data_IF_743686325751
#
_entry.id   IF_743686325751
#
_cell.length_a   1.000
_cell.length_b   1.000
_cell.length_c   1.000
_cell.angle_alpha   90.00
_cell.angle_beta   90.00
_cell.angle_gamma   90.00
#
_symmetry.space_group_name_H-M   'P 1'
#
loop_
_entity.id
_entity.type
_entity.pdbx_description
1 polymer ?
#
# COMPACT_ATOMS: atom_id res chain seq x y z
N UNK A 1 18.50 -55.09 17.49
CA UNK A 1 18.92 -54.08 17.35
C UNK A 1 18.69 -53.73 15.89
N UNK A 2 18.25 -52.70 14.93
CA UNK A 2 18.44 -52.96 13.18
C UNK A 2 18.73 -51.93 13.02
N UNK A 3 20.59 -51.83 12.37
CA UNK A 3 21.21 -50.95 12.14
C UNK A 3 20.34 -50.20 10.65
N UNK A 4 19.89 -48.98 10.57
CA UNK A 4 19.46 -48.57 9.66
C UNK A 4 20.51 -47.96 8.46
N UNK A 5 20.34 -48.78 6.77
CA UNK A 5 21.41 -48.62 6.14
C UNK A 5 20.76 -47.34 5.49
N UNK A 6 21.60 -46.22 5.60
CA UNK A 6 21.09 -44.86 4.94
C UNK A 6 20.80 -44.94 3.76
N UNK A 7 19.94 -44.50 2.96
CA UNK A 7 19.87 -44.62 1.68
C UNK A 7 21.00 -43.14 0.86
N UNK A 8 21.85 -43.71 0.38
CA UNK A 8 22.28 -42.61 -0.54
C UNK A 8 21.71 -41.98 -1.36
N UNK A 9 21.78 -40.42 -1.40
CA UNK A 9 21.27 -39.38 -1.50
C UNK A 9 21.72 -39.54 -3.08
N UNK A 10 21.21 -39.33 -4.17
CA UNK A 10 21.32 -39.24 -5.54
C UNK A 10 21.92 -37.86 -5.57
N UNK A 11 23.02 -37.65 -6.25
CA UNK A 11 23.61 -36.41 -6.93
C UNK A 11 22.43 -35.24 -6.95
N UNK A 12 22.59 -34.41 -6.94
CA UNK A 12 21.36 -33.04 -7.82
C UNK A 12 22.31 -32.97 -9.24
N UNK A 13 21.08 -32.21 -10.15
CA UNK A 13 21.64 -32.28 -11.30
C UNK A 13 23.03 -31.16 -11.50
N UNK A 14 23.49 -29.81 -10.26
CA UNK A 14 24.05 -29.49 -10.97
C UNK A 14 25.59 -30.25 -9.98
N UNK A 15 25.25 -30.95 -8.95
CA UNK A 15 26.57 -31.72 -8.63
C UNK A 15 26.96 -32.53 -9.86
N UNK A 16 26.35 -33.41 -10.43
CA UNK A 16 26.57 -33.98 -11.80
C UNK A 16 27.42 -33.08 -13.12
N UNK A 17 26.77 -32.30 -13.21
CA UNK A 17 27.45 -31.17 -13.97
C UNK A 17 28.89 -30.76 -13.89
N UNK A 18 28.38 -30.10 -12.67
CA UNK A 18 30.35 -30.17 -11.81
C UNK A 18 31.31 -31.37 -11.83
N UNK A 19 30.77 -32.52 -11.71
CA UNK A 19 31.44 -33.91 -11.61
C UNK A 19 31.69 -34.19 -12.72
N UNK A 20 30.78 -33.88 -13.76
CA UNK A 20 31.41 -34.03 -15.45
C UNK A 20 32.31 -32.82 -15.87
N UNK A 21 32.30 -31.85 -15.45
CA UNK A 21 33.10 -30.72 -15.94
C UNK A 21 34.62 -31.47 -15.01
N UNK A 22 34.56 -32.07 -14.30
CA UNK A 22 35.93 -32.33 -13.94
C UNK A 22 36.68 -33.86 -14.41
N UNK A 23 35.43 -34.45 -14.58
CA UNK A 23 36.34 -35.39 -15.18
C UNK A 23 36.39 -35.69 -16.80
N UNK A 24 36.27 -34.67 -17.22
CA UNK A 24 36.89 -34.53 -18.48
C UNK A 24 38.32 -34.22 -18.81
N UNK A 25 38.61 -33.67 -17.65
CA UNK A 25 40.18 -33.53 -17.79
C UNK A 25 41.01 -34.62 -16.72
N UNK A 26 40.15 -35.38 -16.69
CA UNK A 26 41.18 -37.10 -16.09
C UNK A 26 41.34 -37.88 -17.00
N UNK A 27 42.76 -38.12 -17.19
CA UNK A 27 43.30 -39.61 -18.38
C UNK A 27 42.56 -40.67 -18.26
N UNK A 28 41.85 -41.03 -19.21
CA UNK A 28 41.35 -42.57 -18.75
C UNK A 28 42.01 -43.68 -19.10
N UNK A 29 41.87 -45.18 -18.06
CA UNK A 29 42.78 -45.38 -18.18
C UNK A 29 42.43 -46.96 -19.21
N UNK A 30 43.60 -47.00 -20.20
CA UNK A 30 43.61 -47.97 -21.19
C UNK A 30 42.51 -48.95 -21.43
N UNK A 31 41.69 -48.71 -22.41
CA UNK A 31 40.35 -50.06 -22.73
C UNK A 31 38.92 -49.02 -22.26
N UNK A 32 39.21 -48.28 -21.67
CA UNK A 32 37.66 -47.56 -20.99
C UNK A 32 37.07 -45.99 -21.75
N UNK A 33 36.34 -45.90 -21.92
CA UNK A 33 36.23 -44.42 -22.50
C UNK A 33 35.26 -43.61 -21.60
N UNK A 34 35.32 -42.45 -21.81
CA UNK A 34 34.30 -41.54 -20.96
C UNK A 34 33.32 -41.67 -21.76
N UNK A 35 32.40 -41.39 -20.10
CA UNK A 35 30.92 -41.23 -20.96
C UNK A 35 31.05 -40.02 -21.80
N UNK A 36 30.01 -39.68 -23.17
CA UNK A 36 29.50 -38.60 -23.83
C UNK A 36 29.03 -37.81 -23.22
N UNK A 37 29.38 -36.28 -22.89
CA UNK A 37 28.42 -35.12 -22.61
C UNK A 37 27.27 -35.20 -22.99
N UNK A 38 26.54 -35.36 -21.56
CA UNK A 38 24.64 -35.85 -22.16
C UNK A 38 24.35 -34.42 -22.62
N UNK A 39 23.44 -34.37 -23.80
CA UNK A 39 23.34 -33.07 -24.62
C UNK A 39 22.65 -32.12 -23.86
N UNK A 40 23.34 -31.06 -24.08
CA UNK A 40 23.05 -30.00 -23.77
C UNK A 40 21.33 -30.20 -24.00
N UNK A 41 20.41 -30.31 -23.54
CA UNK A 41 18.74 -29.35 -23.88
C UNK A 41 19.30 -27.73 -24.65
N UNK A 42 19.02 -27.70 -25.84
CA UNK A 42 19.12 -26.80 -26.54
C UNK A 42 17.60 -26.15 -25.61
N UNK A 43 18.20 -24.90 -25.30
CA UNK A 43 16.69 -24.18 -24.88
C UNK A 43 15.59 -23.99 -25.07
N UNK A 44 14.66 -24.34 -25.77
CA UNK A 44 13.17 -23.60 -26.72
C UNK A 44 13.82 -22.47 -26.53
N UNK A 45 13.99 -21.46 -27.19
CA UNK A 45 14.68 -20.02 -27.33
C UNK A 45 12.98 -19.51 -27.28
N UNK A 46 12.32 -19.31 -26.46
CA UNK A 46 10.82 -18.73 -26.27
C UNK A 46 11.60 -17.40 -26.95
N UNK A 47 10.38 -16.84 -27.94
CA UNK A 47 10.70 -15.54 -28.46
C UNK A 47 10.90 -14.91 -27.41
N UNK A 48 11.96 -14.18 -27.75
CA UNK A 48 12.06 -12.88 -26.22
C UNK A 48 10.96 -12.49 -26.08
N UNK A 49 10.48 -12.01 -24.69
CA UNK A 49 9.29 -11.16 -24.66
C UNK A 49 9.41 -10.25 -25.50
N UNK A 50 8.81 -10.01 -26.56
CA UNK A 50 8.63 -8.67 -26.84
C UNK A 50 7.98 -7.61 -25.62
N UNK A 51 8.75 -6.56 -25.49
CA UNK A 51 8.29 -5.72 -24.38
C UNK A 51 6.75 -5.08 -24.97
N UNK A 52 6.04 -5.42 -24.28
CA UNK A 52 4.67 -4.88 -24.26
C UNK A 52 4.72 -3.63 -24.46
N UNK A 53 4.04 -3.18 -25.00
CA UNK A 53 4.02 -1.22 -24.85
C UNK A 53 3.51 -1.35 -23.38
N UNK A 54 4.34 -0.58 -22.86
CA UNK A 54 4.36 -0.36 -21.27
C UNK A 54 2.97 -0.17 -20.91
N UNK A 55 2.19 -0.81 -20.53
CA UNK A 55 0.96 -0.07 -19.37
C UNK A 55 1.15 1.23 -19.12
N UNK A 56 0.15 1.93 -19.33
CA UNK A 56 0.74 3.40 -19.34
C UNK A 56 0.76 3.05 -17.12
N UNK A 57 1.73 3.67 -16.78
CA UNK A 57 1.76 3.47 -14.80
C UNK A 57 0.42 4.39 -14.45
N UNK A 58 -0.19 3.72 -13.53
CA UNK A 58 -1.27 4.24 -13.25
C UNK A 58 -0.93 5.47 -12.35
N UNK A 59 -0.70 6.59 -12.52
CA UNK A 59 -0.39 7.68 -11.48
C UNK A 59 -1.51 7.56 -10.49
N UNK A 60 -1.21 7.33 -9.27
CA UNK A 60 -1.90 7.61 -7.98
C UNK A 60 -3.41 8.55 -8.41
N UNK A 61 -4.08 8.18 -8.08
CA UNK A 61 -5.15 9.04 -8.06
C UNK A 61 -4.97 9.92 -7.06
N UNK A 62 -4.82 11.17 -6.69
CA UNK A 62 -4.75 11.72 -6.05
C UNK A 62 -6.06 11.96 -4.92
N UNK A 63 -6.62 11.67 -4.24
CA UNK A 63 -7.45 12.07 -2.99
C UNK A 63 -8.16 13.76 -3.32
N UNK A 64 -9.19 13.28 -3.55
CA UNK A 64 -10.02 14.53 -3.64
C UNK A 64 -11.31 14.53 -2.38
N UNK A 65 -11.38 15.73 -1.36
CA UNK A 65 -12.22 15.45 -0.54
C UNK A 65 -13.45 15.78 -1.20
N UNK A 66 -14.58 15.04 -1.06
CA UNK A 66 -15.80 15.33 -1.12
C UNK A 66 -16.56 16.62 -1.66
N UNK A 67 -17.35 16.93 -2.37
CA UNK A 67 -18.21 18.29 -2.39
C UNK A 67 -18.45 18.68 -0.80
N UNK A 68 -18.36 19.74 -0.59
CA UNK A 68 -18.63 20.26 1.24
C UNK A 68 -20.68 20.64 0.88
N UNK A 69 -21.38 19.68 1.32
CA UNK A 69 -22.62 19.82 1.44
C UNK A 69 -23.22 20.88 2.80
N UNK A 70 -23.49 21.68 2.30
CA UNK A 70 -24.04 22.95 3.07
C UNK A 70 -25.67 22.82 3.63
N UNK A 71 -26.05 22.83 4.56
CA UNK A 71 -27.39 22.90 4.90
C UNK A 71 -28.09 21.34 4.69
N UNK A 72 -27.46 19.81 4.57
CA UNK A 72 -27.92 18.99 4.26
C UNK A 72 -27.82 18.07 5.48
N UNK A 73 -28.78 17.50 5.75
CA UNK A 73 -28.81 16.28 7.14
C UNK A 73 -28.11 15.13 6.97
N UNK A 74 -26.78 15.48 7.86
CA UNK A 74 -26.36 14.15 7.84
C UNK A 74 -26.52 12.69 8.47
N UNK A 75 -25.73 11.56 8.06
CA UNK A 75 -26.71 10.38 8.24
C UNK A 75 -26.32 9.99 9.84
N UNK A 76 -26.70 9.11 10.75
CA UNK A 76 -27.01 9.00 12.11
C UNK A 76 -27.77 10.45 13.24
N UNK A 77 -27.77 11.56 12.47
CA UNK A 77 -28.30 12.54 12.87
C UNK A 77 -29.98 12.89 13.17
N UNK A 78 -30.97 12.69 14.08
CA UNK A 78 -32.14 12.40 14.30
C UNK A 78 -32.84 13.68 13.60
N UNK A 79 -34.25 14.02 13.19
CA UNK A 79 -34.32 15.08 12.14
C UNK A 79 -34.41 16.30 13.00
N UNK A 80 -35.43 15.81 14.84
CA UNK A 80 -35.56 16.81 15.63
C UNK A 80 -34.31 17.55 15.85
N UNK A 81 -32.91 17.16 16.64
CA UNK A 81 -32.13 17.53 16.36
C UNK A 81 -31.40 18.56 15.18
N UNK A 82 -31.41 18.25 14.15
CA UNK A 82 -31.12 18.83 12.95
C UNK A 82 -32.35 20.13 12.63
N UNK A 83 -33.06 20.21 13.14
CA UNK A 83 -33.78 20.84 12.64
C UNK A 83 -33.50 22.07 13.65
N UNK A 84 -33.10 21.96 15.06
CA UNK A 84 -33.24 22.64 15.92
C UNK A 84 -31.94 23.32 15.94
N UNK A 85 -30.78 22.31 14.98
CA UNK A 85 -29.18 23.41 14.61
C UNK A 85 -29.46 24.54 13.70
N UNK A 86 -29.93 23.97 12.60
CA UNK A 86 -30.70 24.75 11.28
C UNK A 86 -31.60 25.80 12.18
N UNK A 87 -32.19 25.89 12.89
CA UNK A 87 -32.85 26.95 13.22
C UNK A 87 -32.42 27.97 14.47
N UNK A 88 -30.92 27.56 14.75
CA UNK A 88 -30.01 28.30 16.01
C UNK A 88 -30.59 28.04 17.26
N UNK A 89 -31.52 26.88 17.22
CA UNK A 89 -32.17 27.02 19.18
C UNK A 89 -31.04 25.83 19.35
N UNK A 90 -30.02 25.34 18.79
CA UNK A 90 -28.84 24.65 19.73
C UNK A 90 -27.75 26.00 19.91
N UNK A 91 -27.30 25.85 21.05
CA UNK A 91 -26.62 27.03 21.59
C UNK A 91 -25.27 26.40 21.53
N UNK A 92 -24.71 26.93 20.88
CA UNK A 92 -22.71 26.40 20.86
C UNK A 92 -22.12 26.04 22.24
N UNK A 93 -21.65 25.28 22.92
CA UNK A 93 -20.81 24.96 23.85
C UNK A 93 -20.04 25.75 23.93
N UNK A 94 -19.09 25.82 22.85
CA UNK A 94 -17.90 26.36 22.79
C UNK A 94 -17.46 27.35 21.29
N UNK A 95 -16.90 28.09 21.32
CA UNK A 95 -17.07 29.37 20.22
C UNK A 95 -15.25 29.01 19.70
N UNK A 96 -14.66 29.50 18.17
CA UNK A 96 -13.71 29.80 17.88
C UNK A 96 -14.13 30.87 17.12
N UNK A 97 -13.00 31.78 17.46
CA UNK A 97 -13.27 33.18 16.72
C UNK A 97 -11.68 33.37 15.65
N UNK A 98 -11.89 33.20 14.35
CA UNK A 98 -11.16 33.48 13.42
C UNK A 98 -10.77 34.49 12.58
N UNK A 99 -11.58 35.80 12.59
CA UNK A 99 -11.32 36.81 12.62
C UNK A 99 -9.75 37.57 12.54
N UNK A 100 -9.14 38.13 10.72
CA UNK A 100 -8.37 38.80 10.88
C UNK A 100 -7.11 37.19 10.47
N UNK A 101 -7.01 36.12 11.11
CA UNK A 101 -6.30 34.99 10.94
C UNK A 101 -6.30 34.73 9.05
N UNK A 102 -4.75 34.38 8.72
CA UNK A 102 -4.69 33.76 7.61
C UNK A 102 -5.12 32.62 7.20
N UNK A 103 -5.42 32.43 6.50
CA UNK A 103 -6.27 30.82 5.66
C UNK A 103 -5.59 29.53 6.09
N UNK A 104 -4.16 29.68 6.22
CA UNK A 104 -3.49 28.64 6.76
C UNK A 104 -3.52 28.50 8.37
N UNK A 105 -3.29 29.67 9.30
CA UNK A 105 -3.45 29.64 10.68
C UNK A 105 -4.89 29.39 11.07
N UNK A 106 -5.97 29.84 10.27
CA UNK A 106 -7.34 29.32 10.50
C UNK A 106 -7.44 27.80 10.61
N UNK A 107 -6.84 27.52 9.04
CA UNK A 107 -7.08 25.66 9.23
C UNK A 107 -6.41 25.41 10.17
N UNK A 108 -5.46 25.59 10.89
CA UNK A 108 -4.91 24.80 11.55
C UNK A 108 -5.69 24.77 13.22
N UNK A 109 -5.93 26.05 13.51
CA UNK A 109 -6.89 26.23 14.64
C UNK A 109 -8.23 25.67 14.45
N UNK A 110 -8.31 25.57 13.37
CA UNK A 110 -10.04 24.77 13.18
C UNK A 110 -9.67 23.24 13.47
N UNK A 111 -8.77 22.71 12.92
CA UNK A 111 -8.36 21.25 13.03
C UNK A 111 -8.51 21.27 14.42
N UNK A 112 -7.16 21.76 15.18
CA UNK A 112 -7.31 21.37 16.67
C UNK A 112 -8.92 21.55 17.57
N UNK A 113 -9.59 23.05 17.31
CA UNK A 113 -10.70 23.31 17.71
C UNK A 113 -11.75 21.77 17.70
N UNK A 114 -11.75 21.73 16.53
CA UNK A 114 -12.70 20.66 16.03
C UNK A 114 -12.45 19.06 16.87
N UNK A 115 -10.82 18.67 16.68
CA UNK A 115 -10.35 17.84 17.54
C UNK A 115 -10.63 17.79 19.30
N UNK A 116 -10.40 18.55 19.70
CA UNK A 116 -10.31 19.03 20.92
C UNK A 116 -12.02 18.91 21.83
N UNK A 117 -12.79 19.28 20.93
CA UNK A 117 -14.44 19.77 21.27
C UNK A 117 -15.00 18.27 20.93
N UNK A 118 -14.31 17.34 20.16
CA UNK A 118 -14.99 16.03 19.77
C UNK A 118 -14.28 15.20 21.25
N UNK A 119 -13.29 15.30 21.47
CA UNK A 119 -12.39 14.52 22.32
C UNK A 119 -13.47 15.18 23.97
N UNK A 120 -13.75 16.16 24.12
CA UNK A 120 -14.87 16.88 25.15
C UNK A 120 -16.16 16.20 25.07
N UNK A 121 -16.68 15.64 24.00
CA UNK A 121 -17.66 14.99 23.61
C UNK A 121 -18.79 16.29 23.48
N UNK A 122 -18.35 17.37 23.15
CA UNK A 122 -19.04 19.15 23.03
C UNK A 122 -19.90 18.28 20.87
N UNK A 123 -21.43 18.47 21.21
CA UNK A 123 -22.51 18.24 20.06
C UNK A 123 -22.59 19.37 19.10
N UNK A 124 -22.05 20.92 19.85
CA UNK A 124 -22.42 21.89 19.19
C UNK A 124 -21.34 22.85 19.39
N UNK A 125 -20.77 23.80 18.08
CA UNK A 125 -19.75 24.37 18.56
C UNK A 125 -19.70 25.53 17.30
N UNK A 126 -19.60 26.81 17.69
CA UNK A 126 -19.24 27.69 16.33
C UNK A 126 -17.95 28.57 16.26
N UNK A 127 -17.72 28.45 14.87
CA UNK A 127 -16.88 28.88 14.66
C UNK A 127 -17.03 30.34 13.50
N UNK A 128 -16.45 31.52 13.77
CA UNK A 128 -16.73 32.76 12.98
C UNK A 128 -15.62 32.85 12.20
N UNK A 129 -15.69 32.78 11.19
CA UNK A 129 -14.89 33.20 9.79
C UNK A 129 -15.10 34.57 9.77
N UNK A 130 -15.79 35.52 10.98
CA UNK A 130 -15.73 36.88 9.70
C UNK A 130 -16.74 37.41 8.27
N UNK A 131 -17.22 38.33 8.10
CA UNK A 131 -17.67 38.77 6.89
C UNK A 131 -17.09 39.01 5.25
N UNK A 132 -15.89 38.61 5.85
CA UNK A 132 -15.22 38.25 4.25
C UNK A 132 -14.89 39.43 3.99
N UNK A 133 -13.46 40.14 4.00
CA UNK A 133 -12.96 41.62 3.34
C UNK A 133 -11.34 41.39 3.37
N UNK A 134 -10.64 40.25 3.75
CA UNK A 134 -9.37 39.98 4.04
C UNK A 134 -8.76 38.88 3.54
#
# INVERSE_FOLDING_TARGET
MSLSRRRARALSAADRALWQAYVVNVEALPGRALPPPEATITPIVAPAPQPAPGAPIALPVAWQPPPIQVNVTPAGLDDKRWRALRRGKTKPERTLDLHGRRAQEAHDAVRGFLLDAFADGLRCVAVITGRGSS
#
